data_IF_045854712977
#
_entry.id   IF_045854712977
#
_cell.length_a   1.000
_cell.length_b   1.000
_cell.length_c   1.000
_cell.angle_alpha   90.00
_cell.angle_beta   90.00
_cell.angle_gamma   90.00
#
_symmetry.space_group_name_H-M   'P 1'
#
loop_
_entity.id
_entity.type
_entity.pdbx_description
1 polymer ?
#
# COMPACT_ATOMS: atom_id res chain seq x y z
N UNK A 1 35.12 2.13 52.99
CA UNK A 1 33.47 1.91 52.76
C UNK A 1 32.85 2.42 51.46
N UNK A 2 32.67 3.71 51.64
CA UNK A 2 31.64 4.51 50.23
C UNK A 2 32.08 4.29 48.80
N UNK A 3 33.78 3.63 48.67
CA UNK A 3 33.89 3.32 47.01
C UNK A 3 33.57 1.82 46.97
N UNK A 4 33.53 1.20 47.47
CA UNK A 4 32.85 -0.32 47.43
C UNK A 4 30.81 -0.43 47.36
N UNK A 5 30.14 1.10 48.18
CA UNK A 5 28.77 1.11 47.99
C UNK A 5 29.09 1.65 46.65
N UNK A 6 29.56 2.89 46.26
CA UNK A 6 29.67 3.41 44.62
C UNK A 6 29.53 2.45 44.04
N UNK A 7 30.57 1.50 43.78
CA UNK A 7 30.90 0.82 42.90
C UNK A 7 29.50 -0.84 43.06
N UNK A 8 29.11 -0.80 43.93
CA UNK A 8 27.75 -1.82 44.33
C UNK A 8 26.80 -1.03 43.67
N UNK A 9 26.10 0.26 43.77
CA UNK A 9 25.27 0.57 43.32
C UNK A 9 25.76 0.92 41.98
N UNK A 10 26.74 1.04 41.61
CA UNK A 10 26.91 1.26 39.98
C UNK A 10 26.28 -0.03 39.05
N UNK A 11 27.01 -1.06 39.54
CA UNK A 11 26.84 -2.32 38.79
C UNK A 11 25.78 -2.91 39.19
N UNK A 12 24.42 -2.37 40.00
CA UNK A 12 23.28 -2.94 40.44
C UNK A 12 22.49 -2.33 38.76
N UNK A 13 22.76 -0.60 38.92
CA UNK A 13 22.02 0.05 37.67
C UNK A 13 22.70 -0.72 35.92
N UNK A 14 24.03 -0.76 36.22
CA UNK A 14 24.23 -0.96 35.01
C UNK A 14 23.78 -2.75 34.65
N UNK A 15 23.03 -3.79 35.53
CA UNK A 15 23.11 -5.23 35.06
C UNK A 15 21.63 -4.75 35.28
N UNK A 16 20.97 -3.48 35.68
CA UNK A 16 19.16 -3.19 35.26
C UNK A 16 18.79 -2.74 33.86
N UNK A 17 19.81 -2.15 33.72
CA UNK A 17 20.04 -1.50 32.52
C UNK A 17 20.19 -2.51 31.40
N UNK A 18 21.05 -3.24 31.49
CA UNK A 18 21.03 -4.85 30.44
C UNK A 18 20.16 -5.66 30.55
N UNK A 19 19.51 -5.82 31.17
CA UNK A 19 18.19 -6.85 31.76
C UNK A 19 16.90 -6.29 31.53
N UNK A 20 16.64 -5.34 30.60
CA UNK A 20 15.32 -5.19 29.89
C UNK A 20 15.25 -6.48 28.58
N UNK A 21 14.47 -7.24 29.53
CA UNK A 21 14.23 -8.71 29.19
C UNK A 21 13.04 -8.07 27.74
N UNK A 22 13.47 -8.08 26.38
CA UNK A 22 12.09 -8.33 25.48
C UNK A 22 11.90 -9.28 25.08
N UNK A 23 10.57 -9.69 26.16
CA UNK A 23 10.12 -11.48 25.44
C UNK A 23 9.78 -11.24 23.42
N UNK A 24 10.35 -12.02 23.15
CA UNK A 24 9.67 -12.45 21.95
C UNK A 24 8.36 -12.76 21.95
N UNK A 25 7.01 -11.67 21.73
CA UNK A 25 5.86 -12.30 21.16
C UNK A 25 5.67 -12.85 20.18
N UNK A 26 5.70 -14.51 19.88
CA UNK A 26 5.68 -14.97 18.64
C UNK A 26 4.09 -15.40 18.43
N UNK A 27 3.51 -13.89 17.79
CA UNK A 27 2.27 -14.37 16.92
C UNK A 27 1.82 -15.74 15.90
N UNK A 28 1.07 -16.67 16.65
CA UNK A 28 0.51 -17.65 16.08
C UNK A 28 -0.21 -17.02 15.25
N UNK A 29 -0.63 -18.30 13.82
CA UNK A 29 -1.59 -17.93 13.40
C UNK A 29 -2.94 -17.99 13.51
N UNK A 30 -3.12 -18.38 14.80
CA UNK A 30 -4.76 -19.03 15.51
C UNK A 30 -5.28 -16.98 15.97
N UNK A 31 -4.50 -15.98 16.34
CA UNK A 31 -4.79 -15.00 16.73
C UNK A 31 -5.23 -14.12 15.74
N UNK A 32 -6.37 -14.04 15.38
CA UNK A 32 -6.77 -13.39 13.89
C UNK A 32 -8.05 -12.30 14.24
N UNK A 33 -8.32 -12.18 15.77
CA UNK A 33 -9.15 -11.08 16.50
C UNK A 33 -8.58 -9.76 15.75
N UNK A 34 -9.50 -8.86 15.37
CA UNK A 34 -9.06 -7.54 15.05
C UNK A 34 -8.59 -6.75 16.35
N UNK A 35 -8.97 -7.28 17.76
CA UNK A 35 -9.10 -6.92 18.94
C UNK A 35 -7.53 -7.11 19.20
N UNK A 36 -6.87 -8.32 18.98
CA UNK A 36 -5.54 -8.56 19.49
C UNK A 36 -4.43 -7.86 18.38
N UNK A 37 -4.92 -7.86 17.12
CA UNK A 37 -4.04 -7.01 16.23
C UNK A 37 -3.85 -5.45 16.65
N UNK A 38 -4.78 -5.12 17.09
CA UNK A 38 -5.03 -3.70 17.31
C UNK A 38 -4.25 -3.61 18.54
N UNK A 39 -4.37 -4.22 19.42
CA UNK A 39 -3.22 -4.62 21.06
C UNK A 39 -2.16 -4.44 20.66
N UNK A 40 -1.47 -5.69 19.83
CA UNK A 40 -0.21 -5.83 19.13
C UNK A 40 0.43 -4.45 18.71
N UNK A 41 -0.65 -3.36 17.99
CA UNK A 41 -0.08 -2.42 16.82
C UNK A 41 0.02 -1.47 18.20
N UNK A 42 -0.99 -0.91 19.36
CA UNK A 42 -0.91 -0.33 19.97
C UNK A 42 0.90 -0.69 21.09
N UNK A 43 0.84 -2.44 21.47
CA UNK A 43 2.13 -2.09 22.00
C UNK A 43 2.95 -2.19 21.45
N UNK A 44 3.36 -1.88 20.00
CA UNK A 44 4.83 -1.81 19.12
C UNK A 44 4.81 -0.56 19.11
N UNK A 45 3.94 0.04 19.30
CA UNK A 45 4.06 1.51 18.81
C UNK A 45 4.48 2.28 20.05
N UNK A 46 4.47 1.76 21.54
CA UNK A 46 5.10 2.41 22.76
C UNK A 46 5.95 2.28 23.13
N UNK A 47 6.95 1.40 21.88
CA UNK A 47 8.34 0.67 22.42
C UNK A 47 9.49 1.75 22.18
N UNK A 48 9.90 1.99 23.45
CA UNK A 48 11.96 2.92 23.69
C UNK A 48 12.29 1.17 22.49
N UNK A 49 13.69 1.85 21.98
CA UNK A 49 13.82 1.26 20.81
C UNK A 49 14.61 0.06 21.67
N UNK A 50 14.19 -1.61 21.26
CA UNK A 50 14.84 -2.82 21.28
C UNK A 50 16.35 -2.12 20.08
N UNK A 51 17.33 -2.87 20.60
CA UNK A 51 18.43 -2.92 19.43
C UNK A 51 17.75 -3.80 18.10
N UNK A 52 18.28 -3.52 16.81
CA UNK A 52 17.42 -3.73 15.84
C UNK A 52 18.04 -5.04 15.84
N UNK A 53 17.54 -6.56 15.99
CA UNK A 53 18.22 -7.44 15.39
C UNK A 53 18.03 -7.20 14.14
N UNK A 54 19.29 -7.28 13.10
CA UNK A 54 19.48 -7.89 12.26
C UNK A 54 19.00 -9.03 11.54
N UNK A 55 18.08 -9.23 11.51
CA UNK A 55 17.07 -10.15 10.55
C UNK A 55 17.07 -9.39 8.97
N UNK A 56 18.28 -9.32 8.17
CA UNK A 56 17.68 -8.87 6.98
C UNK A 56 16.65 -8.86 6.65
N UNK A 57 15.32 -8.09 7.09
CA UNK A 57 14.22 -8.42 6.53
C UNK A 57 14.20 -8.10 5.17
N UNK A 58 13.11 -9.39 4.53
CA UNK A 58 12.57 -9.04 3.50
C UNK A 58 11.69 -7.52 3.46
N UNK A 59 11.51 -7.06 3.94
CA UNK A 59 11.18 -5.72 4.20
C UNK A 59 10.98 -4.90 2.69
N UNK A 60 9.69 -4.68 2.34
CA UNK A 60 9.62 -4.04 1.09
C UNK A 60 8.31 -3.54 0.97
N UNK A 61 8.02 -2.82 0.26
CA UNK A 61 6.73 -2.22 -0.04
C UNK A 61 6.59 -2.36 -1.52
N UNK A 62 5.06 -2.50 -1.72
CA UNK A 62 4.00 -2.30 -2.88
C UNK A 62 3.19 -1.15 -3.29
N UNK A 63 3.49 -0.55 -4.05
CA UNK A 63 3.03 0.31 -4.44
C UNK A 63 2.22 0.72 -5.82
N UNK A 64 1.17 1.52 -6.11
CA UNK A 64 0.46 1.56 -7.74
C UNK A 64 1.40 2.77 -8.54
N UNK A 65 1.44 2.56 -9.42
CA UNK A 65 1.90 3.55 -10.60
C UNK A 65 0.45 3.48 -11.97
N UNK A 66 -0.19 4.83 -11.41
CA UNK A 66 -1.00 5.47 -12.17
C UNK A 66 -0.14 5.66 -13.46
N UNK A 67 -1.54 5.64 -14.91
CA UNK A 67 -0.69 5.71 -16.22
C UNK A 67 0.59 5.59 -16.97
N UNK A 68 1.35 3.90 -16.33
CA UNK A 68 2.46 4.19 -17.00
C UNK A 68 2.94 2.89 -16.87
N UNK A 69 3.28 1.73 -17.47
CA UNK A 69 3.03 0.34 -17.69
C UNK A 69 4.74 -0.12 -17.36
N UNK A 70 5.79 0.97 -17.50
CA UNK A 70 7.23 0.53 -17.25
C UNK A 70 7.32 0.72 -15.80
N UNK A 71 8.16 -0.50 -15.48
CA UNK A 71 8.87 -0.13 -13.54
C UNK A 71 10.01 0.64 -14.15
N UNK A 72 9.83 1.47 -13.01
CA UNK A 72 11.54 2.00 -12.33
C UNK A 72 12.46 1.08 -12.00
N UNK A 73 13.57 1.64 -12.04
CA UNK A 73 15.03 0.65 -11.73
C UNK A 73 15.20 0.41 -10.09
N UNK A 74 15.19 -0.87 -10.43
CA UNK A 74 14.88 -1.50 -8.13
C UNK A 74 13.86 -1.86 -8.09
N UNK A 75 12.53 -2.07 -8.85
CA UNK A 75 11.40 -2.52 -8.41
C UNK A 75 11.04 -3.70 -9.29
N UNK A 76 10.32 -4.32 -8.68
CA UNK A 76 10.00 -5.90 -9.47
C UNK A 76 8.36 -5.53 -9.95
N UNK A 77 7.97 -5.69 -11.14
CA UNK A 77 6.80 -6.27 -11.47
C UNK A 77 5.75 -6.92 -10.55
N UNK A 78 4.74 -6.70 -9.84
CA UNK A 78 4.18 -7.53 -9.47
C UNK A 78 2.88 -8.01 -10.48
N UNK A 79 2.20 -7.26 -10.97
CA UNK A 79 0.86 -7.18 -12.23
C UNK A 79 0.82 -5.87 -12.62
N UNK A 80 0.05 -5.62 -14.13
CA UNK A 80 -0.23 -4.78 -14.78
C UNK A 80 -1.90 -4.69 -14.86
N UNK A 81 -2.55 -3.79 -15.26
CA UNK A 81 -3.68 -3.81 -15.27
C UNK A 81 -4.56 -2.34 -15.44
N UNK A 82 -5.52 -2.18 -15.12
CA UNK A 82 -6.43 -0.61 -15.78
C UNK A 82 -7.11 -0.68 -14.32
N UNK A 83 -7.02 1.10 -14.49
CA UNK A 83 -7.84 1.49 -13.10
C UNK A 83 -9.51 1.45 -13.32
N UNK A 84 -9.95 0.74 -12.03
CA UNK A 84 -11.03 0.28 -12.35
C UNK A 84 -11.74 1.28 -10.79
N UNK A 85 -13.16 1.80 -10.78
CA UNK A 85 -13.83 2.72 -9.66
C UNK A 85 -14.95 2.42 -10.04
N UNK A 86 -15.80 3.03 -8.94
CA UNK A 86 -17.20 3.71 -9.34
C UNK A 86 -17.62 4.34 -10.41
N UNK A 87 -19.41 4.16 -10.79
CA UNK A 87 -18.95 4.69 -11.97
C UNK A 87 -19.91 6.29 -11.49
N UNK A 88 -19.62 7.06 -12.78
CA UNK A 88 -19.08 8.84 -11.74
C UNK A 88 -20.96 9.07 -11.40
N UNK A 89 -22.00 8.32 -11.86
CA UNK A 89 -23.31 8.87 -11.29
C UNK A 89 -23.86 8.07 -10.10
N UNK A 90 -23.10 6.90 -9.42
CA UNK A 90 -23.65 6.37 -8.42
C UNK A 90 -23.47 6.84 -7.12
N UNK A 91 -23.62 6.96 -5.95
CA UNK A 91 -23.39 7.34 -4.81
C UNK A 91 -23.11 6.24 -3.96
N UNK A 92 -21.81 6.16 -3.26
CA UNK A 92 -21.86 5.11 -2.10
C UNK A 92 -20.89 4.11 -2.61
N UNK A 93 -20.43 4.30 -3.95
CA UNK A 93 -19.17 3.42 -4.10
C UNK A 93 -17.93 3.93 -3.32
N UNK A 94 -16.98 3.28 -3.59
CA UNK A 94 -15.19 3.01 -2.90
C UNK A 94 -14.72 4.10 -3.29
N UNK A 95 -14.40 5.33 -3.03
CA UNK A 95 -13.77 6.44 -3.21
C UNK A 95 -12.58 6.73 -3.85
N UNK A 96 -11.57 5.02 -3.78
CA UNK A 96 -10.82 5.28 -4.56
C UNK A 96 -10.54 4.71 -5.83
N UNK A 97 -9.80 4.81 -6.79
CA UNK A 97 -9.13 3.66 -7.42
C UNK A 97 -8.77 2.75 -7.70
N UNK A 98 -8.70 1.39 -7.76
CA UNK A 98 -8.32 0.50 -7.61
C UNK A 98 -7.64 0.08 -9.38
N UNK A 99 -6.39 -0.33 -8.53
CA UNK A 99 -5.61 -1.64 -9.62
C UNK A 99 -6.06 -2.47 -10.45
N UNK A 100 -7.13 -3.25 -11.27
CA UNK A 100 -7.65 -4.04 -11.40
C UNK A 100 -6.75 -4.82 -12.72
N UNK A 101 -6.32 -5.89 -12.20
CA UNK A 101 -5.46 -7.34 -13.18
C UNK A 101 -6.06 -7.32 -14.37
N UNK A 102 -5.09 -7.23 -15.29
CA UNK A 102 -5.57 -7.35 -17.31
C UNK A 102 -6.49 -9.06 -16.89
N UNK A 103 -5.62 -9.85 -16.32
CA UNK A 103 -6.40 -11.30 -16.26
C UNK A 103 -7.46 -11.81 -14.94
N UNK A 104 -8.51 -11.20 -14.81
CA UNK A 104 -8.96 -11.36 -13.94
C UNK A 104 -9.75 -12.89 -13.32
N UNK A 105 -9.15 -13.08 -12.40
CA UNK A 105 -9.66 -14.87 -11.78
C UNK A 105 -11.58 -14.10 -11.71
N UNK A 106 -12.28 -14.79 -12.50
CA UNK A 106 -14.26 -14.39 -12.64
C UNK A 106 -14.52 -15.67 -11.55
N UNK A 107 -15.12 -15.34 -10.71
CA UNK A 107 -15.94 -16.59 -9.95
C UNK A 107 -17.26 -16.59 -10.93
N UNK A 108 -17.73 -17.52 -10.98
CA UNK A 108 -19.35 -17.44 -11.10
C UNK A 108 -20.26 -16.31 -11.62
N UNK A 109 -20.73 -15.69 -12.53
CA UNK A 109 -21.18 -14.59 -12.15
C UNK A 109 -22.99 -14.45 -11.36
N UNK A 110 -22.55 -13.68 -10.67
CA UNK A 110 -24.23 -13.17 -9.97
C UNK A 110 -24.54 -11.79 -10.28
N UNK A 111 -25.76 -12.00 -11.60
CA UNK A 111 -26.53 -10.62 -11.41
C UNK A 111 -27.38 -10.44 -10.13
N UNK A 112 -26.55 -9.59 -9.25
CA UNK A 112 -27.73 -8.80 -8.04
C UNK A 112 -27.06 -7.72 -8.20
N UNK A 113 -28.00 -6.52 -7.61
CA UNK A 113 -27.18 -5.32 -7.37
C UNK A 113 -26.59 -5.19 -6.50
N UNK A 114 -25.04 -5.69 -7.05
CA UNK A 114 -23.88 -5.39 -5.77
C UNK A 114 -23.01 -4.07 -6.46
N UNK A 115 -22.30 -3.52 -5.42
CA UNK A 115 -21.47 -2.70 -5.55
C UNK A 115 -20.36 -3.53 -6.98
N UNK A 116 -20.85 -2.26 -8.07
CA UNK A 116 -20.39 -2.84 -9.23
C UNK A 116 -19.03 -1.99 -9.29
N UNK A 117 -18.04 -2.41 -9.97
CA UNK A 117 -16.64 -1.74 -10.51
C UNK A 117 -16.20 -1.85 -12.00
N UNK A 118 -16.01 -0.27 -12.33
CA UNK A 118 -16.42 -0.03 -13.77
C UNK A 118 -14.40 0.62 -13.68
N UNK A 119 -14.42 0.45 -15.35
CA UNK A 119 -13.32 0.91 -16.11
C UNK A 119 -13.04 2.44 -16.14
N UNK A 120 -11.75 2.69 -15.23
CA UNK A 120 -11.58 3.72 -15.59
C UNK A 120 -10.77 4.50 -16.67
N UNK A 121 -11.64 5.59 -17.40
CA UNK A 121 -10.91 5.75 -18.70
C UNK A 121 -10.82 7.39 -18.63
N UNK A 122 -9.73 7.78 -19.42
CA UNK A 122 -9.40 9.47 -19.76
C UNK A 122 -10.29 9.58 -20.08
N UNK A 123 -10.84 11.09 -19.78
CA UNK A 123 -11.80 11.84 -20.42
C UNK A 123 -10.98 13.25 -20.23
N UNK A 124 -10.83 13.67 -21.42
CA UNK A 124 -9.75 14.94 -21.49
C UNK A 124 -10.62 15.50 -23.29
N UNK A 125 -10.80 16.83 -23.10
CA UNK A 125 -11.44 17.37 -23.70
C UNK A 125 -10.10 17.72 -25.21
N UNK A 126 -10.55 18.02 -26.56
CA UNK A 126 -9.60 18.83 -27.52
C UNK A 126 -8.66 19.85 -26.54
N UNK A 127 -9.32 20.64 -26.43
CA UNK A 127 -8.79 21.63 -25.36
C UNK A 127 -7.35 22.31 -24.66
N UNK A 128 -7.77 20.93 -23.67
CA UNK A 128 -7.57 20.61 -22.60
C UNK A 128 -6.30 19.15 -22.24
N UNK A 129 -5.75 19.02 -24.05
CA UNK A 129 -4.82 17.78 -24.40
C UNK A 129 -3.58 17.98 -23.58
N UNK A 130 -2.70 17.48 -22.84
CA UNK A 130 -1.57 17.80 -22.36
C UNK A 130 -0.51 17.54 -24.07
N UNK A 131 0.75 18.52 -24.32
CA UNK A 131 1.29 18.26 -25.28
C UNK A 131 2.16 16.80 -25.09
N UNK A 132 2.27 16.26 -26.39
CA UNK A 132 2.82 14.83 -26.42
C UNK A 132 2.04 13.88 -26.25
N UNK A 133 0.60 13.79 -26.42
CA UNK A 133 -0.15 13.00 -26.65
C UNK A 133 -0.52 12.71 -27.72
N UNK A 134 -0.63 11.38 -28.13
CA UNK A 134 -1.18 11.03 -29.98
C UNK A 134 -2.74 11.02 -29.82
N UNK A 135 -2.71 11.17 -30.74
CA UNK A 135 -4.74 11.60 -31.32
C UNK A 135 -5.14 12.09 -29.97
N UNK A 136 -6.62 11.80 -29.88
CA UNK A 136 -7.91 11.71 -28.59
C UNK A 136 -7.59 10.54 -28.04
N UNK A 137 -7.08 11.00 -26.19
CA UNK A 137 -7.18 10.50 -25.47
C UNK A 137 -8.11 10.28 -24.57
N UNK A 138 -9.33 10.58 -25.04
CA UNK A 138 -11.04 10.42 -24.69
C UNK A 138 -10.98 9.00 -24.80
N UNK A 139 -11.68 8.90 -23.67
CA UNK A 139 -12.33 7.43 -23.42
C UNK A 139 -11.58 6.01 -23.56
N UNK A 140 -9.75 6.23 -23.36
CA UNK A 140 -8.81 5.46 -23.16
C UNK A 140 -8.57 4.99 -21.81
N UNK A 141 -8.38 4.19 -21.80
CA UNK A 141 -8.45 2.81 -20.33
C UNK A 141 -6.95 3.69 -19.77
N UNK A 142 -7.32 3.64 -18.64
CA UNK A 142 -5.98 4.83 -17.74
C UNK A 142 -5.27 3.01 -17.34
N UNK A 143 -4.07 2.76 -17.62
CA UNK A 143 -3.27 1.80 -17.14
C UNK A 143 -2.94 1.94 -15.89
N UNK A 144 -2.56 0.86 -15.50
CA UNK A 144 -2.00 0.82 -14.08
C UNK A 144 -1.36 -0.27 -14.32
N UNK A 145 -0.18 -0.20 -12.84
CA UNK A 145 0.92 -0.98 -12.56
C UNK A 145 1.42 -0.87 -11.01
N UNK A 146 1.89 -2.56 -10.54
CA UNK A 146 2.06 -2.76 -9.34
C UNK A 146 3.31 -3.14 -9.35
N UNK A 147 4.23 -2.47 -8.14
CA UNK A 147 5.59 -2.71 -8.15
C UNK A 147 5.62 -2.93 -6.79
N UNK A 148 6.56 -3.92 -6.09
CA UNK A 148 7.19 -3.96 -5.12
C UNK A 148 8.46 -3.70 -4.91
N UNK A 149 9.00 -2.90 -4.06
CA UNK A 149 10.45 -2.57 -3.74
C UNK A 149 10.94 -2.84 -2.91
N UNK A 150 12.57 -3.81 -2.49
CA UNK A 150 12.85 -3.93 -1.47
C UNK A 150 13.09 -3.23 -0.89
N UNK A 151 13.39 -3.22 0.87
CA UNK A 151 14.23 -1.94 1.29
C UNK A 151 14.37 -0.82 1.37
N UNK A 152 12.81 -0.77 1.38
CA UNK A 152 12.19 0.61 1.85
C UNK A 152 10.82 0.10 2.31
N UNK A 153 10.70 0.96 3.01
CA UNK A 153 9.65 1.40 4.42
C UNK A 153 8.26 2.21 4.17
N UNK A 154 8.22 3.26 3.01
CA UNK A 154 7.42 4.03 3.24
C UNK A 154 7.22 4.17 1.32
N UNK A 155 5.63 4.32 1.32
CA UNK A 155 5.05 4.87 0.01
C UNK A 155 4.10 6.08 0.47
N UNK A 156 4.81 6.60 -1.22
CA UNK A 156 4.26 8.39 -1.29
C UNK A 156 3.31 8.54 -2.67
N UNK A 157 2.09 8.15 -2.67
CA UNK A 157 1.21 8.90 -3.70
C UNK A 157 1.16 10.14 -4.54
N UNK A 158 1.90 10.47 -5.21
CA UNK A 158 1.61 11.83 -5.92
C UNK A 158 1.07 11.44 -7.05
N UNK A 159 -0.38 12.07 -6.91
CA UNK A 159 -1.55 12.51 -8.08
C UNK A 159 -0.85 13.46 -9.15
N UNK A 160 -1.68 12.64 -10.49
CA UNK A 160 -1.27 13.61 -11.48
C UNK A 160 -1.46 14.81 -11.63
N UNK A 161 -0.27 15.74 -11.78
CA UNK A 161 -0.04 16.79 -11.52
C UNK A 161 -0.99 17.84 -13.03
N UNK A 162 -1.65 16.93 -13.78
CA UNK A 162 -1.99 17.73 -14.97
C UNK A 162 -3.36 17.14 -14.54
N UNK A 163 -4.17 18.08 -14.69
CA UNK A 163 -5.79 17.95 -14.80
C UNK A 163 -6.42 17.36 -16.07
N UNK A 164 -6.18 16.04 -15.40
CA UNK A 164 -6.96 14.91 -16.34
C UNK A 164 -7.93 14.22 -15.23
N UNK A 165 -9.64 14.35 -16.19
CA UNK A 165 -10.56 13.40 -15.09
C UNK A 165 -10.15 12.09 -15.47
N UNK A 166 -10.42 11.33 -14.33
CA UNK A 166 -10.25 9.45 -14.47
C UNK A 166 -11.77 9.96 -14.37
N UNK A 167 -12.68 9.13 -15.60
CA UNK A 167 -14.34 8.56 -15.34
C UNK A 167 -14.23 6.87 -15.10
N UNK A 168 -15.01 6.48 -14.69
CA UNK A 168 -15.62 5.33 -14.42
C UNK A 168 -16.66 5.29 -15.99
N UNK A 169 -16.90 3.81 -16.44
CA UNK A 169 -18.01 3.97 -17.32
C UNK A 169 -17.93 2.03 -17.70
N UNK A 170 -18.85 2.17 -18.58
CA UNK A 170 -19.71 0.50 -18.79
C UNK A 170 -18.80 0.12 -19.59
N UNK A 171 -18.06 0.81 -20.39
CA UNK A 171 -17.64 -0.12 -21.73
C UNK A 171 -15.79 -0.47 -21.23
N UNK A 172 -15.57 -1.31 -20.26
CA UNK A 172 -15.09 -2.24 -20.37
C UNK A 172 -14.58 -3.52 -21.25
N UNK A 173 -14.23 -3.44 -22.39
CA UNK A 173 -13.78 -4.28 -22.87
C UNK A 173 -12.98 -5.30 -22.34
N UNK A 174 -13.88 -6.94 -22.92
CA UNK A 174 -12.74 -7.92 -22.17
C UNK A 174 -11.64 -8.30 -23.42
#
# INVERSE_FOLDING_TARGET
MYLLFVTFVLTIVLLGVHNHECKDYNLSASDQSLIDMMKHYLHTSRREECPTQSKTSNTGVTYVRWGKKNCPKGADTVYTGQAGGNYQSHKGGGVNYLCLPNDPENGQHQSYDNAQVYGGEYEVSSTSKPSGWSGSMSSKEVPCSVYYRKQRSAVLMIPGIVILYILADTSFSS
#
